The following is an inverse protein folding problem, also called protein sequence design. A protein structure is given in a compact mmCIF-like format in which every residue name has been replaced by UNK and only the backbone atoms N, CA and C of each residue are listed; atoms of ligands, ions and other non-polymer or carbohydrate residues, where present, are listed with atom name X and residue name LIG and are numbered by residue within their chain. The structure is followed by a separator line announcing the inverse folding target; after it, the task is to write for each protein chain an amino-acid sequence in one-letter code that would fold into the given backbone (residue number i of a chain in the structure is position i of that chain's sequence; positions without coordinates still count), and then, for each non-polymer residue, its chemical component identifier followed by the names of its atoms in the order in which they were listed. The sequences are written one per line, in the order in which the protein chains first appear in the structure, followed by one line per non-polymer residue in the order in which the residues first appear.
data_IF_417325174253
#
_entry.id   IF_417325174253
#
_cell.length_a   1.000
_cell.length_b   1.000
_cell.length_c   1.000
_cell.angle_alpha   90.00
_cell.angle_beta   90.00
_cell.angle_gamma   90.00
#
_symmetry.space_group_name_H-M   'P 1'
#
loop_
_entity.id
_entity.type
_entity.pdbx_description
1 polymer ?
#
# COMPACT_ATOMS: atom_id res chain seq x y z
N UNK A 1 -13.25 -24.09 -30.06
CA UNK A 1 -13.74 -24.69 -28.57
C UNK A 1 -12.95 -23.61 -27.58
N UNK A 2 -13.78 -23.08 -26.88
CA UNK A 2 -13.39 -22.00 -25.56
C UNK A 2 -12.36 -23.04 -24.74
N UNK A 3 -10.91 -22.85 -24.46
CA UNK A 3 -10.30 -23.61 -23.49
C UNK A 3 -11.02 -23.21 -22.10
N UNK A 4 -11.74 -24.49 -21.33
CA UNK A 4 -12.01 -24.11 -19.82
C UNK A 4 -11.24 -24.55 -19.09
N UNK A 5 -10.55 -23.37 -18.34
CA UNK A 5 -9.79 -23.42 -16.94
C UNK A 5 -8.98 -21.99 -17.62
N UNK A 6 -7.53 -22.19 -16.53
CA UNK A 6 -7.01 -21.18 -16.33
C UNK A 6 -5.85 -22.13 -16.94
N UNK A 7 -4.50 -21.60 -17.34
CA UNK A 7 -3.24 -21.83 -18.02
C UNK A 7 -2.93 -22.94 -16.61
N UNK A 8 -2.02 -24.15 -17.30
CA UNK A 8 -1.69 -24.86 -16.22
C UNK A 8 -0.34 -24.43 -15.48
N UNK A 9 -0.01 -23.00 -16.06
CA UNK A 9 1.60 -22.72 -15.31
C UNK A 9 0.69 -21.21 -14.36
N UNK A 10 -0.55 -21.20 -14.12
CA UNK A 10 -1.60 -19.90 -13.67
C UNK A 10 -0.92 -20.72 -11.96
N UNK A 11 -0.75 -19.25 -11.60
CA UNK A 11 0.00 -19.26 -10.31
C UNK A 11 -1.37 -18.74 -8.97
N UNK A 12 -1.67 -20.36 -8.21
CA UNK A 12 -2.66 -20.22 -7.45
C UNK A 12 -2.09 -19.63 -6.18
N UNK A 13 -2.39 -18.69 -5.46
CA UNK A 13 -1.55 -18.28 -4.32
C UNK A 13 -2.66 -17.67 -3.27
N UNK A 14 -1.62 -17.19 -2.17
CA UNK A 14 -2.44 -16.18 -1.36
C UNK A 14 -1.95 -14.93 -1.24
N UNK A 15 -2.38 -13.77 -0.18
CA UNK A 15 -2.19 -12.63 0.02
C UNK A 15 -2.38 -12.11 1.78
N UNK A 16 -1.25 -11.79 2.20
CA UNK A 16 -1.24 -11.31 3.80
C UNK A 16 -0.30 -9.81 3.94
N UNK A 17 -0.81 -8.81 4.12
CA UNK A 17 -0.34 -7.90 4.81
C UNK A 17 0.85 -7.68 6.15
N UNK A 18 1.83 -7.21 6.11
CA UNK A 18 3.11 -7.27 7.48
C UNK A 18 2.20 -6.87 8.48
N UNK A 19 1.61 -5.64 8.12
CA UNK A 19 0.51 -4.78 9.85
C UNK A 19 -0.50 -5.67 10.48
N UNK A 20 -0.99 -6.87 9.19
CA UNK A 20 -2.04 -7.49 9.79
C UNK A 20 -1.26 -9.04 10.38
N UNK A 21 -0.13 -9.43 10.12
CA UNK A 21 0.17 -10.26 10.09
C UNK A 21 1.60 -10.68 11.21
N UNK A 22 2.15 -10.01 11.14
CA UNK A 22 3.87 -9.94 11.86
C UNK A 22 3.54 -10.14 13.21
N UNK A 23 2.81 -8.52 13.83
CA UNK A 23 2.80 -8.74 15.13
C UNK A 23 4.26 -7.97 15.95
N UNK A 24 4.58 -8.22 16.92
CA UNK A 24 6.08 -8.14 17.64
C UNK A 24 6.47 -6.82 16.95
N UNK A 25 5.68 -5.80 17.10
CA UNK A 25 5.78 -4.64 17.37
C UNK A 25 6.58 -3.63 17.40
N UNK A 26 7.78 -3.26 18.53
CA UNK A 26 8.59 -3.20 19.09
C UNK A 26 9.91 -4.47 18.97
N UNK A 27 9.10 -5.37 18.76
CA UNK A 27 10.67 -6.39 18.70
C UNK A 27 11.98 -6.00 17.43
N UNK A 28 13.05 -6.23 17.97
CA UNK A 28 13.85 -6.44 17.15
C UNK A 28 14.14 -5.17 16.31
N UNK A 29 14.12 -3.69 17.33
CA UNK A 29 14.44 -2.48 16.75
C UNK A 29 13.29 -2.33 15.68
N UNK A 30 12.03 -2.70 15.26
CA UNK A 30 10.76 -2.09 14.73
C UNK A 30 10.42 -1.09 15.39
N UNK A 31 10.48 -0.03 14.31
CA UNK A 31 9.54 1.56 14.89
C UNK A 31 8.08 1.25 15.17
N UNK A 32 7.75 2.19 15.77
CA UNK A 32 5.95 2.55 15.78
C UNK A 32 5.70 2.63 14.07
N UNK A 33 4.69 2.19 13.57
CA UNK A 33 4.20 2.42 12.45
C UNK A 33 2.85 3.02 12.44
N UNK A 34 1.68 3.75 11.69
CA UNK A 34 0.67 4.15 11.58
C UNK A 34 -0.27 2.74 11.74
N UNK A 35 -0.06 1.66 11.51
CA UNK A 35 -0.90 0.80 11.56
C UNK A 35 -1.00 0.08 13.21
N UNK A 36 -0.10 0.46 13.80
CA UNK A 36 0.03 0.18 15.17
C UNK A 36 -0.63 1.07 16.31
N UNK A 37 -1.45 2.46 15.40
CA UNK A 37 -2.40 3.31 15.91
C UNK A 37 -3.68 2.72 15.90
N UNK A 38 -4.06 2.14 15.14
CA UNK A 38 -5.56 1.93 14.92
C UNK A 38 -6.21 1.05 15.64
N UNK A 39 -7.31 1.57 16.88
CA UNK A 39 -8.09 1.46 17.77
C UNK A 39 -8.84 0.75 16.85
N UNK A 40 -9.85 -0.06 17.95
CA UNK A 40 -10.65 -1.63 17.20
C UNK A 40 -11.00 -1.93 18.92
N UNK A 41 -12.47 -2.33 18.96
CA UNK A 41 -13.75 -2.63 20.23
C UNK A 41 -13.58 -3.95 19.44
N UNK A 42 -13.32 -5.15 20.26
CA UNK A 42 -13.97 -6.26 20.18
C UNK A 42 -15.14 -6.26 20.48
N UNK A 43 -15.76 -5.47 21.07
CA UNK A 43 -17.32 -5.41 21.46
C UNK A 43 -18.27 -4.77 20.51
N UNK A 44 -17.79 -4.07 19.77
CA UNK A 44 -18.27 -2.90 18.34
C UNK A 44 -19.55 -3.80 17.85
N UNK A 45 -20.66 -3.89 17.68
CA UNK A 45 -21.56 -4.49 16.38
C UNK A 45 -20.56 -3.97 15.53
N UNK A 46 -21.48 -5.26 14.32
CA UNK A 46 -21.31 -4.74 12.92
C UNK A 46 -21.34 -3.48 12.39
N UNK A 47 -22.06 -2.99 12.84
CA UNK A 47 -22.76 -1.79 12.31
C UNK A 47 -21.39 -0.28 13.12
N UNK A 48 -21.37 -0.61 14.25
CA UNK A 48 -20.68 0.31 14.38
C UNK A 48 -19.30 0.26 13.86
N UNK A 49 -18.63 -1.42 13.93
CA UNK A 49 -17.39 -1.29 12.71
C UNK A 49 -17.54 -0.94 11.96
N UNK A 50 -18.68 -0.82 10.90
CA UNK A 50 -18.99 -0.34 9.79
C UNK A 50 -18.99 1.87 9.99
N UNK A 51 -19.16 2.13 10.79
CA UNK A 51 -18.89 3.07 10.70
C UNK A 51 -17.53 3.81 11.78
N UNK A 52 -17.18 3.21 12.43
CA UNK A 52 -16.13 3.36 13.67
C UNK A 52 -14.72 3.26 13.17
N UNK A 53 -14.72 2.30 11.86
CA UNK A 53 -13.54 1.65 11.38
C UNK A 53 -12.76 2.81 11.34
N UNK A 54 -11.50 2.86 11.38
CA UNK A 54 -10.72 3.96 11.38
C UNK A 54 -10.41 4.22 10.05
N UNK A 55 -11.20 4.73 9.19
CA UNK A 55 -10.89 5.52 8.38
C UNK A 55 -10.39 6.81 7.64
N UNK A 56 -10.19 7.26 9.32
CA UNK A 56 -10.08 8.86 9.32
C UNK A 56 -9.52 8.74 10.34
N UNK A 57 -8.13 9.36 10.91
CA UNK A 57 -7.47 9.38 11.96
C UNK A 57 -7.65 11.11 12.32
N UNK A 58 -7.78 11.31 13.60
CA UNK A 58 -8.40 12.71 13.86
C UNK A 58 -6.89 12.76 14.98
N UNK A 59 -6.39 14.23 15.93
CA UNK A 59 -5.36 14.38 16.71
C UNK A 59 -5.60 13.69 18.33
N UNK A 60 -6.71 13.60 18.44
CA UNK A 60 -7.42 13.10 20.21
C UNK A 60 -7.11 11.52 19.82
N UNK A 61 -7.59 10.91 18.90
CA UNK A 61 -7.41 9.26 18.40
C UNK A 61 -5.67 9.00 18.47
N UNK A 62 -4.98 9.56 17.69
CA UNK A 62 -3.60 9.53 17.64
C UNK A 62 -2.76 9.63 18.45
N UNK A 63 -3.69 10.95 19.54
CA UNK A 63 -2.17 11.02 20.86
C UNK A 63 -2.69 10.01 22.00
N UNK A 64 -4.25 9.47 21.58
CA UNK A 64 -4.52 8.37 22.64
C UNK A 64 -4.05 7.14 22.84
N UNK A 65 -4.19 7.00 20.84
CA UNK A 65 -3.37 5.73 20.61
C UNK A 65 -1.67 5.62 21.18
N UNK A 66 -0.61 6.89 21.23
CA UNK A 66 0.48 6.48 21.74
C UNK A 66 0.83 6.78 23.00
N UNK A 67 -0.24 7.61 24.26
CA UNK A 67 -0.46 7.16 25.61
C UNK A 67 -0.35 5.89 26.05
N UNK A 68 -0.69 4.88 25.52
CA UNK A 68 -0.81 3.42 25.84
C UNK A 68 -0.12 2.29 24.98
N UNK A 69 0.79 2.37 25.40
CA UNK A 69 1.13 1.02 23.94
C UNK A 69 1.41 -0.20 24.65
N UNK A 70 0.99 -0.52 25.76
CA UNK A 70 0.71 -1.71 26.14
C UNK A 70 -0.26 -2.51 26.25
N UNK A 71 -1.51 -1.35 25.15
CA UNK A 71 -3.29 -1.72 25.01
C UNK A 71 -2.49 -2.98 23.76
N UNK A 72 -2.74 -4.29 23.90
CA UNK A 72 -2.67 -5.10 22.94
C UNK A 72 -4.45 -5.41 22.46
N UNK A 73 -5.37 -5.09 23.53
CA UNK A 73 -6.56 -5.25 23.04
C UNK A 73 -7.44 -4.37 22.27
N UNK A 74 -6.99 -3.49 22.29
CA UNK A 74 -7.81 -2.29 21.33
C UNK A 74 -6.97 -1.84 20.20
N UNK A 75 -5.58 -2.42 19.99
CA UNK A 75 -4.67 -2.53 18.93
C UNK A 75 -4.24 -3.46 18.51
N UNK A 76 -5.12 -3.81 17.59
CA UNK A 76 -5.05 -5.83 17.31
C UNK A 76 -3.15 -5.84 15.96
N UNK A 77 -3.14 -4.46 15.19
CA UNK A 77 -2.31 -4.24 14.37
C UNK A 77 -0.66 -4.88 15.44
N UNK A 78 -0.99 -4.54 16.41
CA UNK A 78 0.70 -4.48 17.37
C UNK A 78 1.08 -6.14 17.71
N UNK A 79 -0.18 -6.63 17.98
CA UNK A 79 0.31 -8.48 17.77
C UNK A 79 -0.17 -9.06 16.60
N UNK A 80 -0.75 -8.81 15.31
CA UNK A 80 -1.36 -9.66 14.35
C UNK A 80 -1.99 -10.54 15.12
N UNK A 81 -1.08 -12.16 13.96
CA UNK A 81 -1.39 -13.22 14.11
C UNK A 81 0.22 -13.70 14.45
N UNK A 82 1.13 -13.23 15.07
CA UNK A 82 2.45 -12.82 15.93
C UNK A 82 3.17 -13.75 14.50
N UNK A 83 2.73 -13.47 13.30
CA UNK A 83 3.59 -14.33 12.03
C UNK A 83 5.45 -14.17 12.64
N UNK A 84 5.87 -12.98 13.03
CA UNK A 84 7.00 -12.87 13.00
C UNK A 84 8.14 -13.72 13.57
N UNK A 85 7.17 -14.47 14.60
CA UNK A 85 7.80 -15.43 15.46
C UNK A 85 7.50 -17.12 15.08
N UNK A 86 6.50 -17.05 14.10
CA UNK A 86 5.76 -18.54 13.45
C UNK A 86 5.63 -18.78 12.13
N UNK A 87 6.12 -17.60 11.28
CA UNK A 87 6.55 -17.44 9.68
C UNK A 87 6.84 -19.54 9.66
N UNK A 88 7.62 -19.89 10.21
CA UNK A 88 8.52 -21.26 9.78
C UNK A 88 7.17 -22.43 9.74
N UNK A 89 6.37 -22.30 10.89
CA UNK A 89 5.20 -23.45 11.08
C UNK A 89 3.89 -22.75 10.14
N UNK A 90 3.66 -21.14 9.96
CA UNK A 90 2.76 -21.09 8.70
C UNK A 90 3.38 -20.88 7.62
N UNK A 91 4.18 -20.82 6.90
CA UNK A 91 4.89 -21.51 5.96
C UNK A 91 4.59 -22.84 5.48
N UNK A 92 4.88 -23.77 6.29
CA UNK A 92 4.72 -25.47 6.53
C UNK A 92 3.31 -25.66 6.07
N UNK A 93 1.96 -24.61 6.52
CA UNK A 93 0.74 -25.06 6.37
C UNK A 93 0.61 -24.38 4.88
N UNK A 94 0.78 -23.34 4.32
CA UNK A 94 0.97 -22.87 3.12
C UNK A 94 1.24 -24.09 1.85
N UNK A 95 2.76 -24.60 2.17
CA UNK A 95 3.14 -25.36 1.47
C UNK A 95 2.14 -26.26 1.18
N UNK A 96 2.10 -27.15 2.34
CA UNK A 96 0.52 -28.33 2.34
C UNK A 96 -0.55 -27.70 1.89
N UNK A 97 -0.91 -26.77 2.12
CA UNK A 97 -2.51 -26.04 1.14
C UNK A 97 -1.72 -25.87 -0.54
N UNK A 98 -0.77 -26.09 -0.73
CA UNK A 98 -0.36 -26.30 -2.39
C UNK A 98 -0.33 -24.66 -3.10
N UNK A 99 0.03 -23.76 -2.23
CA UNK A 99 -0.07 -22.51 -3.06
C UNK A 99 1.35 -22.29 -3.80
N UNK A 100 1.09 -21.60 -4.75
CA UNK A 100 2.18 -21.15 -6.06
C UNK A 100 2.99 -19.92 -6.08
N UNK A 101 2.58 -19.29 -5.16
CA UNK A 101 2.71 -17.33 -4.83
C UNK A 101 2.35 -17.27 -3.84
N UNK A 102 3.43 -16.49 -2.50
CA UNK A 102 2.60 -16.07 -1.77
C UNK A 102 2.91 -14.32 -1.73
N UNK A 103 1.80 -13.56 -2.01
CA UNK A 103 1.70 -12.12 -1.71
C UNK A 103 1.87 -11.83 -0.41
N UNK A 104 3.52 -11.01 -0.03
CA UNK A 104 3.25 -10.24 1.08
C UNK A 104 3.55 -9.15 1.25
N UNK A 105 3.95 -8.46 2.40
CA UNK A 105 4.38 -6.86 2.28
C UNK A 105 5.32 -6.61 3.07
N UNK A 106 6.26 -5.56 2.54
CA UNK A 106 7.52 -5.66 3.70
C UNK A 106 7.34 -4.14 4.55
N UNK A 107 7.25 -4.79 6.12
CA UNK A 107 7.08 -3.49 7.09
C UNK A 107 8.35 -2.14 6.66
N UNK A 108 7.93 -1.23 6.62
CA UNK A 108 9.25 -0.17 6.56
C UNK A 108 9.81 0.28 7.90
N UNK A 109 9.09 0.41 8.73
CA UNK A 109 9.30 0.41 10.18
C UNK A 109 10.38 -0.60 10.81
N UNK A 110 10.41 -1.68 10.57
CA UNK A 110 11.16 -2.97 10.69
C UNK A 110 12.41 -2.80 9.71
N UNK A 111 12.74 -2.34 8.74
CA UNK A 111 13.87 -1.69 7.71
C UNK A 111 14.25 -0.65 8.37
N UNK A 112 13.77 0.37 7.82
CA UNK A 112 14.08 1.75 8.81
C UNK A 112 13.49 2.43 9.87
N UNK A 113 13.47 2.02 11.21
CA UNK A 113 12.50 2.52 12.13
C UNK A 113 11.62 4.04 12.21
N UNK A 114 12.76 5.06 11.68
CA UNK A 114 12.12 6.46 12.00
C UNK A 114 11.85 6.54 10.31
N UNK A 115 12.06 6.05 9.47
CA UNK A 115 11.64 5.90 8.01
C UNK A 115 13.12 7.32 7.54
N UNK A 116 13.43 7.85 8.31
CA UNK A 116 14.74 8.36 7.75
C UNK A 116 16.35 8.26 8.25
N UNK A 117 16.45 6.76 9.07
CA UNK A 117 17.46 6.70 9.57
C UNK A 117 18.64 6.65 8.58
N UNK A 118 19.91 6.76 8.58
CA UNK A 118 21.13 6.37 7.67
C UNK A 118 21.52 5.44 7.31
N UNK A 119 21.09 4.25 8.58
CA UNK A 119 21.37 2.86 8.02
C UNK A 119 20.34 1.57 8.45
N UNK A 120 20.03 0.72 7.48
CA UNK A 120 19.08 0.22 7.70
C UNK A 120 18.54 -0.57 9.12
N UNK A 121 18.14 -1.23 9.49
CA UNK A 121 17.96 -2.44 10.33
C UNK A 121 18.17 -3.88 10.13
N UNK A 122 19.38 -4.29 10.48
CA UNK A 122 19.65 -5.41 9.83
C UNK A 122 19.10 -7.23 10.17
N UNK A 123 18.61 -6.56 11.44
CA UNK A 123 17.64 -7.65 12.06
C UNK A 123 16.02 -8.01 11.01
N UNK A 124 15.76 -6.42 10.84
CA UNK A 124 14.55 -6.70 10.43
C UNK A 124 14.58 -6.98 8.54
N UNK A 125 15.92 -6.88 7.74
CA UNK A 125 16.33 -7.70 6.45
C UNK A 125 16.50 -8.71 6.60
N UNK A 126 17.30 -9.69 8.00
CA UNK A 126 18.03 -10.71 7.91
C UNK A 126 15.95 -11.40 8.12
N UNK A 127 15.10 -11.35 8.15
CA UNK A 127 13.75 -11.43 8.72
C UNK A 127 12.84 -12.09 7.16
N UNK A 128 13.34 -10.94 6.40
CA UNK A 128 12.66 -11.19 5.49
C UNK A 128 13.54 -12.04 4.06
N UNK A 129 15.11 -11.84 4.29
CA UNK A 129 15.32 -12.49 3.80
C UNK A 129 15.45 -14.23 4.17
N UNK A 130 15.37 -14.99 5.63
CA UNK A 130 15.26 -15.80 6.20
C UNK A 130 13.73 -16.34 5.45
N UNK A 131 13.01 -15.84 5.32
CA UNK A 131 11.51 -15.88 5.16
C UNK A 131 10.86 -16.02 3.42
N UNK A 132 11.94 -14.88 3.02
CA UNK A 132 11.66 -15.59 1.46
C UNK A 132 12.65 -16.72 0.73
N UNK A 133 13.64 -16.84 1.47
CA UNK A 133 14.33 -17.91 0.87
C UNK A 133 13.37 -19.42 1.16
N UNK A 134 12.84 -18.80 2.28
CA UNK A 134 12.50 -20.87 3.00
C UNK A 134 11.23 -20.66 2.00
N UNK A 135 10.37 -19.51 0.90
CA UNK A 135 9.86 -19.61 0.58
C UNK A 135 9.93 -20.16 -0.95
N UNK A 136 11.18 -20.22 -0.84
CA UNK A 136 11.53 -20.38 -2.36
C UNK A 136 11.79 -22.29 -2.38
N UNK A 137 12.46 -22.95 -1.13
CA UNK A 137 12.88 -23.79 -0.71
C UNK A 137 11.34 -24.56 -0.58
N UNK A 138 10.22 -24.40 -0.45
CA UNK A 138 9.03 -25.02 -0.53
C UNK A 138 8.41 -24.69 -1.84
N UNK A 139 9.19 -24.23 -2.84
CA UNK A 139 8.70 -24.11 -3.96
C UNK A 139 7.53 -22.79 -4.44
N UNK A 140 7.62 -22.14 -3.44
CA UNK A 140 6.34 -20.94 -3.57
C UNK A 140 7.14 -19.60 -3.91
N UNK A 141 6.81 -18.88 -4.97
CA UNK A 141 7.09 -17.76 -5.67
C UNK A 141 6.86 -16.49 -4.28
N UNK A 142 8.04 -15.51 -4.56
CA UNK A 142 7.43 -14.20 -3.56
C UNK A 142 6.90 -13.31 -4.47
N UNK A 143 6.08 -12.54 -3.88
CA UNK A 143 5.04 -11.25 -4.15
C UNK A 143 5.34 -10.60 -3.28
N UNK A 144 6.38 -9.72 -3.42
CA UNK A 144 6.80 -8.39 -2.70
C UNK A 144 5.84 -7.46 -2.78
N UNK A 145 5.12 -6.87 -1.65
CA UNK A 145 4.08 -5.13 -1.90
C UNK A 145 5.24 -4.58 -0.56
N UNK A 146 6.19 -3.47 -1.87
CA UNK A 146 6.92 -2.65 -0.64
C UNK A 146 5.83 -2.00 0.30
N UNK A 147 4.96 -1.52 -0.02
CA UNK A 147 4.45 -0.70 1.04
C UNK A 147 2.83 -1.26 0.77
N UNK A 148 2.42 -1.35 2.35
CA UNK A 148 0.84 -1.94 2.36
C UNK A 148 0.78 -0.93 3.09
N UNK A 149 0.50 0.19 3.00
CA UNK A 149 -0.82 1.43 3.69
C UNK A 149 0.34 1.90 4.85
N UNK A 150 1.00 1.18 5.87
CA UNK A 150 1.81 1.46 6.35
C UNK A 150 3.50 2.14 6.50
N UNK A 151 3.87 3.50 6.95
CA UNK A 151 4.73 4.63 7.51
C UNK A 151 5.46 4.40 8.59
N UNK A 152 6.73 4.38 9.00
CA UNK A 152 7.41 5.02 10.19
C UNK A 152 6.77 5.97 10.76
N UNK A 153 6.03 6.09 11.89
CA UNK A 153 5.65 6.89 12.87
C UNK A 153 6.00 8.01 12.52
N UNK A 154 7.42 8.64 13.06
CA UNK A 154 8.38 9.67 12.94
C UNK A 154 7.98 10.30 11.48
N UNK A 155 7.72 9.36 10.26
CA UNK A 155 7.68 10.48 9.04
C UNK A 155 6.36 11.51 8.93
N UNK A 156 5.35 10.76 9.90
CA UNK A 156 4.03 11.72 10.05
C UNK A 156 4.24 12.67 11.12
N UNK A 157 4.76 12.62 12.12
CA UNK A 157 5.15 13.85 13.21
C UNK A 157 5.56 14.85 12.88
N UNK A 158 7.37 14.08 11.68
CA UNK A 158 8.66 15.34 11.63
C UNK A 158 8.42 15.75 10.13
N UNK A 159 7.41 14.86 9.19
CA UNK A 159 7.23 15.32 7.77
C UNK A 159 6.02 15.87 7.88
N UNK A 160 4.70 15.37 8.22
CA UNK A 160 3.82 14.91 7.80
C UNK A 160 3.34 14.12 7.15
N UNK A 161 4.32 13.06 7.13
CA UNK A 161 3.72 11.71 6.28
C UNK A 161 4.49 12.19 4.88
N UNK A 162 3.07 11.52 4.06
CA UNK A 162 3.10 11.99 2.42
C UNK A 162 2.69 13.46 1.71
N UNK A 163 2.55 14.42 2.72
CA UNK A 163 2.20 15.99 2.27
C UNK A 163 4.19 15.88 2.13
N UNK A 164 4.99 15.69 2.96
CA UNK A 164 6.14 16.18 2.38
C UNK A 164 6.98 15.06 1.04
N UNK A 165 7.69 16.00 0.49
CA UNK A 165 8.78 15.37 -0.91
C UNK A 165 9.44 14.79 0.35
N UNK A 166 10.34 14.93 1.56
CA UNK A 166 10.98 14.28 2.38
C UNK A 166 10.73 12.94 2.63
N UNK A 167 9.63 12.68 2.44
CA UNK A 167 8.99 10.93 2.57
C UNK A 167 9.16 10.65 1.47
N UNK A 168 9.08 11.05 0.22
CA UNK A 168 9.38 10.53 -0.93
C UNK A 168 10.78 9.88 -1.32
N UNK A 169 11.54 10.90 -0.82
CA UNK A 169 13.30 11.14 -0.25
C UNK A 169 13.26 9.54 0.55
N UNK A 170 12.71 9.88 1.30
CA UNK A 170 13.07 8.51 2.47
C UNK A 170 12.98 7.23 1.77
N UNK A 171 11.72 7.43 0.82
CA UNK A 171 10.83 5.78 0.67
C UNK A 171 11.66 5.38 -0.67
N UNK A 172 12.02 6.34 -1.74
CA UNK A 172 12.99 5.77 -2.61
C UNK A 172 14.72 5.10 -2.06
N UNK A 173 14.88 5.67 -0.70
CA UNK A 173 15.89 5.13 -0.33
C UNK A 173 16.02 3.73 0.27
N UNK A 174 14.92 3.97 0.81
CA UNK A 174 14.38 2.47 1.55
C UNK A 174 13.71 1.34 0.05
N UNK A 175 12.90 1.65 -0.96
CA UNK A 175 13.19 0.63 -1.94
C UNK A 175 14.24 0.38 -2.94
N UNK A 176 15.36 1.58 -2.73
CA UNK A 176 17.02 0.89 -2.84
C UNK A 176 17.53 -0.02 -2.22
N UNK A 177 17.25 0.12 -0.68
CA UNK A 177 17.67 -1.37 0.11
C UNK A 177 16.92 -2.47 -0.12
N UNK A 178 15.56 -1.96 -0.16
CA UNK A 178 14.91 -3.22 -0.62
C UNK A 178 15.70 -4.62 -2.07
N UNK A 179 16.01 -3.40 -3.03
CA UNK A 179 16.55 -4.13 -4.42
C UNK A 179 17.38 -4.89 -4.47
N UNK A 180 18.10 -4.02 -3.44
CA UNK A 180 19.83 -4.15 -3.65
C UNK A 180 19.82 -5.71 -2.39
N UNK A 181 19.43 -5.63 -1.21
CA UNK A 181 19.45 -6.61 0.24
C UNK A 181 18.41 -7.50 -0.34
N UNK A 182 17.71 -7.54 -1.07
CA UNK A 182 16.45 -8.79 -1.33
C UNK A 182 16.20 -9.40 -2.72
N UNK A 183 16.58 -8.00 -3.17
CA UNK A 183 16.05 -8.50 -5.03
C UNK A 183 16.23 -9.73 -5.77
N UNK A 184 17.58 -10.56 -5.45
CA UNK A 184 17.08 -11.99 -5.58
C UNK A 184 16.19 -13.15 -5.30
N UNK A 185 15.51 -12.57 -4.20
CA UNK A 185 14.18 -13.49 -3.32
C UNK A 185 13.19 -12.85 -3.97
N UNK A 186 12.94 -12.33 -4.55
CA UNK A 186 11.66 -11.75 -5.17
C UNK A 186 11.30 -11.77 -6.23
N UNK A 187 10.56 -12.67 -6.87
CA UNK A 187 9.51 -12.79 -8.17
C UNK A 187 9.15 -11.67 -9.05
N UNK A 188 8.11 -11.07 -8.02
CA UNK A 188 7.30 -10.12 -8.26
C UNK A 188 7.09 -8.45 -7.24
N UNK A 189 7.55 -7.17 -7.32
CA UNK A 189 7.60 -6.33 -7.05
C UNK A 189 6.22 -5.47 -6.89
N UNK A 190 4.91 -4.97 -6.17
CA UNK A 190 4.50 -3.91 -5.77
C UNK A 190 4.72 -2.99 -4.96
N UNK A 191 5.35 -1.24 -5.74
CA UNK A 191 5.62 -0.32 -4.60
C UNK A 191 4.83 -0.26 -4.02
N UNK A 192 3.51 -0.15 -4.35
CA UNK A 192 1.82 0.02 -3.27
C UNK A 192 0.86 -0.43 -3.14
N UNK A 193 0.42 -0.79 -2.34
CA UNK A 193 -1.14 -1.43 -2.36
C UNK A 193 -1.71 -0.20 -2.50
N UNK A 194 -2.74 -1.23 -3.18
CA UNK A 194 -4.40 -0.80 -4.00
C UNK A 194 -4.03 1.26 -3.37
N UNK A 195 -3.57 1.73 -4.42
CA UNK A 195 -2.93 3.45 -5.08
C UNK A 195 -4.78 4.27 -4.55
N UNK A 196 -5.88 3.69 -4.97
CA UNK A 196 -6.96 4.35 -4.49
C UNK A 196 -7.42 4.32 -3.33
N UNK A 197 -6.51 3.45 -2.22
CA UNK A 197 -6.82 3.32 -0.47
C UNK A 197 -7.06 5.37 -0.79
N UNK A 198 -5.99 5.92 -0.73
CA UNK A 198 -5.75 6.97 -0.51
C UNK A 198 -7.39 8.43 -0.67
N UNK A 199 -7.72 8.17 -1.50
CA UNK A 199 -9.23 8.92 -1.48
C UNK A 199 -10.23 8.09 -0.56
N UNK A 200 -10.71 6.77 -0.75
CA UNK A 200 -11.34 6.25 0.19
C UNK A 200 -11.07 5.74 2.14
N UNK A 201 -10.07 6.16 2.37
CA UNK A 201 -9.06 5.34 3.16
C UNK A 201 -8.21 6.64 3.75
N UNK A 202 -8.21 8.00 3.81
CA UNK A 202 -7.22 8.57 3.62
C UNK A 202 -6.05 8.47 4.66
N UNK A 203 -6.49 8.20 5.81
CA UNK A 203 -5.15 7.59 7.01
C UNK A 203 -4.30 6.43 6.39
N UNK A 204 -5.34 5.42 6.12
CA UNK A 204 -4.46 3.93 5.89
C UNK A 204 -3.55 4.32 4.62
N UNK A 205 -4.41 4.59 3.43
CA UNK A 205 -3.63 4.86 2.18
C UNK A 205 -2.38 5.94 2.03
N UNK A 206 -2.83 7.56 2.73
CA UNK A 206 -1.53 8.49 2.46
C UNK A 206 -1.39 8.67 4.09
N UNK A 207 -1.74 8.42 4.91
CA UNK A 207 -1.26 8.76 6.57
C UNK A 207 -2.01 10.07 6.90
N UNK A 208 -2.34 10.77 6.39
CA UNK A 208 -3.60 11.81 6.85
C UNK A 208 -4.04 11.62 8.32
N UNK A 209 -4.04 12.84 8.69
CA UNK A 209 -4.47 13.31 10.21
C UNK A 209 -5.76 14.12 10.08
N UNK A 210 -6.84 13.99 10.15
CA UNK A 210 -8.02 14.88 9.67
C UNK A 210 -7.83 16.28 10.22
N UNK A 211 -7.62 16.56 11.11
CA UNK A 211 -8.00 17.89 11.77
C UNK A 211 -6.75 18.70 12.12
N UNK A 212 -5.63 18.57 11.26
CA UNK A 212 -4.34 19.03 10.83
C UNK A 212 -4.28 19.64 9.54
N UNK A 213 -4.98 19.32 8.72
CA UNK A 213 -5.61 19.94 7.48
C UNK A 213 -6.56 20.96 7.51
N UNK A 214 -6.29 21.96 6.88
CA UNK A 214 -7.47 23.03 6.78
C UNK A 214 -8.27 22.87 5.07
N UNK A 215 -7.63 22.36 4.21
CA UNK A 215 -8.30 21.66 3.03
C UNK A 215 -7.69 20.55 2.66
N UNK A 216 -8.37 19.45 3.71
CA UNK A 216 -8.41 17.83 3.51
C UNK A 216 -8.28 17.29 2.47
N UNK A 217 -9.48 17.61 1.06
CA UNK A 217 -9.67 17.21 -0.10
C UNK A 217 -8.23 17.44 -0.76
N UNK A 218 -7.90 18.55 -1.03
CA UNK A 218 -6.54 18.65 -1.25
C UNK A 218 -5.50 18.26 -1.10
N UNK A 219 -5.17 18.08 0.62
CA UNK A 219 -4.17 17.28 1.00
C UNK A 219 -4.14 16.39 0.11
N UNK A 220 -5.40 15.20 0.22
CA UNK A 220 -4.95 13.63 -0.28
C UNK A 220 -4.56 13.62 -1.52
N UNK A 221 -5.17 14.68 -2.50
CA UNK A 221 -4.68 14.45 -3.87
C UNK A 221 -2.94 14.80 -4.20
N UNK A 222 -2.59 15.80 -3.01
CA UNK A 222 -1.34 16.25 -3.24
C UNK A 222 -0.62 15.19 -2.53
N UNK A 223 -0.73 14.26 -1.46
CA UNK A 223 -0.03 13.06 -1.08
C UNK A 223 -0.10 12.20 -2.12
N UNK A 224 -1.09 11.59 -2.85
CA UNK A 224 -1.07 10.75 -3.95
C UNK A 224 -0.47 11.38 -4.93
N UNK A 225 -0.20 12.63 -4.88
CA UNK A 225 0.33 12.79 -6.10
C UNK A 225 2.44 12.76 -5.81
N UNK A 226 2.46 12.65 -4.32
CA UNK A 226 4.04 12.33 -4.24
C UNK A 226 4.10 11.16 -4.01
N UNK A 227 2.83 9.97 -3.79
CA UNK A 227 3.27 8.75 -4.28
C UNK A 227 2.71 8.29 -5.53
N UNK A 228 2.72 8.80 -6.96
CA UNK A 228 2.96 8.64 -7.84
C UNK A 228 4.38 8.97 -8.28
N UNK A 229 4.58 10.04 -7.83
CA UNK A 229 6.06 10.22 -8.40
C UNK A 229 7.55 9.18 -7.42
N UNK A 230 7.17 9.06 -6.44
CA UNK A 230 7.87 7.73 -5.26
C UNK A 230 7.54 6.67 -6.13
N UNK A 231 6.62 5.90 -6.35
CA UNK A 231 5.93 4.67 -7.41
C UNK A 231 6.88 5.09 -8.74
N UNK A 232 7.00 5.84 -9.67
CA UNK A 232 7.65 6.01 -10.96
C UNK A 232 9.39 5.70 -10.76
N UNK A 233 9.84 6.61 -9.45
CA UNK A 233 11.07 6.90 -9.25
C UNK A 233 11.54 5.01 -8.46
N UNK A 234 10.39 4.37 -7.68
CA UNK A 234 10.81 2.68 -7.46
C UNK A 234 10.83 2.16 -8.54
N UNK A 235 10.37 2.18 -9.51
CA UNK A 235 10.29 1.84 -11.10
C UNK A 235 11.53 2.05 -11.79
N UNK A 236 11.64 3.18 -11.53
CA UNK A 236 13.30 3.38 -12.35
C UNK A 236 14.39 2.85 -11.75
N UNK A 237 14.43 3.01 -10.26
CA UNK A 237 15.38 2.48 -9.69
C UNK A 237 15.59 1.04 -9.49
N UNK A 238 14.53 0.22 -9.76
CA UNK A 238 14.55 -1.16 -9.02
C UNK A 238 14.53 -1.53 -11.13
N UNK A 239 14.38 -1.43 -12.35
CA UNK A 239 14.45 -1.46 -13.46
C UNK A 239 16.32 -1.69 -13.34
N UNK A 240 16.87 0.04 -13.45
CA UNK A 240 18.56 -0.05 -13.23
C UNK A 240 18.87 -0.72 -12.23
N UNK A 241 18.74 -1.32 -11.05
CA UNK A 241 19.29 -2.24 -10.22
C UNK A 241 19.08 -3.93 -10.28
N UNK A 242 17.77 -4.44 -11.12
CA UNK A 242 17.86 -5.50 -11.28
C UNK A 242 16.88 -5.52 -12.48
N UNK A 243 17.94 -5.53 -13.39
CA UNK A 243 17.33 -5.60 -14.99
C UNK A 243 16.65 -6.70 -15.00
N UNK A 244 15.50 -6.95 -15.48
CA UNK A 244 14.49 -7.87 -15.84
C UNK A 244 13.40 -7.66 -14.81
N UNK A 245 13.63 -7.10 -13.74
CA UNK A 245 12.93 -7.49 -12.54
C UNK A 245 11.27 -7.14 -12.98
N UNK A 246 10.11 -7.75 -12.20
CA UNK A 246 8.71 -7.44 -12.69
C UNK A 246 8.31 -6.45 -11.44
N UNK A 247 7.74 -5.10 -11.80
CA UNK A 247 7.47 -3.83 -11.25
C UNK A 247 6.02 -3.73 -11.15
N UNK A 248 4.73 -4.47 -10.50
CA UNK A 248 3.77 -3.89 -11.13
C UNK A 248 2.88 -2.65 -10.25
N UNK A 249 1.73 -2.24 -10.71
CA UNK A 249 0.65 -1.20 -9.97
C UNK A 249 -0.52 -1.71 -9.07
N UNK A 250 -0.69 -1.50 -8.25
CA UNK A 250 -2.49 -1.65 -7.73
C UNK A 250 -3.73 -0.96 -7.60
N UNK A 251 -4.42 -1.22 -7.55
CA UNK A 251 -5.89 -0.80 -7.21
C UNK A 251 -6.67 -1.77 -6.40
N UNK A 252 -7.51 -1.09 -5.44
CA UNK A 252 -8.76 -2.14 -4.98
C UNK A 252 -9.64 -1.51 -6.03
N UNK A 253 -10.58 -3.11 -7.02
CA UNK A 253 -10.79 -2.51 -7.95
C UNK A 253 -12.79 -2.26 -7.74
N UNK A 254 -13.04 -1.19 -7.72
CA UNK A 254 -14.33 -1.03 -7.23
C UNK A 254 -15.27 -0.90 -8.73
N UNK A 255 -15.98 -2.29 -8.73
CA UNK A 255 -17.19 -2.55 -9.93
C UNK A 255 -18.19 -1.81 -9.52
N UNK A 256 -18.59 -1.06 -10.80
CA UNK A 256 -19.81 -0.11 -10.52
C UNK A 256 -21.01 -0.32 -11.70
N UNK A 257 -22.23 -0.72 -11.59
CA UNK A 257 -23.05 -1.27 -12.90
C UNK A 257 -23.90 0.33 -12.68
N UNK A 258 -24.55 0.30 -14.27
CA UNK A 258 -25.27 1.35 -13.84
C UNK A 258 -26.84 0.53 -13.62
N UNK A 259 -27.62 1.36 -12.58
CA UNK A 259 -28.98 1.59 -11.86
C UNK A 259 -29.97 0.85 -13.42
N UNK A 260 -29.87 1.39 -14.34
CA UNK A 260 -30.82 0.90 -15.72
C UNK A 260 -29.91 1.35 -17.19
N UNK A 261 -30.24 0.90 -18.17
CA UNK A 261 -29.68 1.67 -19.34
C UNK A 261 -29.91 3.17 -19.67
N UNK A 262 -30.71 3.60 -18.59
CA UNK A 262 -30.42 5.06 -19.23
C UNK A 262 -29.27 5.61 -19.96
N UNK A 263 -29.38 6.69 -20.31
CA UNK A 263 -28.08 7.42 -20.46
C UNK A 263 -27.18 7.62 -19.36
N UNK A 264 -27.89 8.51 -18.32
CA UNK A 264 -27.76 9.19 -17.15
C UNK A 264 -26.91 8.08 -16.29
N UNK A 265 -27.76 6.90 -15.92
CA UNK A 265 -27.08 5.56 -15.14
C UNK A 265 -26.06 5.31 -15.78
N UNK A 266 -25.93 5.28 -16.76
CA UNK A 266 -24.47 4.59 -17.81
C UNK A 266 -23.14 5.53 -17.51
N UNK A 267 -23.76 6.98 -17.89
CA UNK A 267 -22.66 7.90 -17.43
C UNK A 267 -22.51 8.29 -16.51
N UNK A 268 -23.25 8.04 -15.41
CA UNK A 268 -22.49 8.26 -13.71
C UNK A 268 -21.78 6.94 -13.44
N UNK A 269 -21.83 6.06 -14.02
CA UNK A 269 -21.22 4.83 -14.00
C UNK A 269 -20.16 4.84 -14.42
N UNK A 270 -19.81 5.31 -15.50
CA UNK A 270 -18.54 5.58 -16.09
C UNK A 270 -17.71 7.05 -15.22
N UNK A 271 -18.49 7.66 -15.00
CA UNK A 271 -17.65 8.91 -13.99
C UNK A 271 -17.07 8.21 -12.72
N UNK A 272 -17.72 7.55 -12.11
CA UNK A 272 -17.69 6.59 -11.10
C UNK A 272 -16.14 5.48 -11.45
N UNK A 273 -16.70 4.86 -12.03
CA UNK A 273 -15.21 4.51 -12.73
C UNK A 273 -13.99 4.71 -13.07
N UNK A 274 -14.04 6.20 -13.52
CA UNK A 274 -13.19 6.91 -13.45
C UNK A 274 -12.37 7.77 -12.99
N UNK A 275 -13.63 8.16 -11.41
CA UNK A 275 -12.84 8.77 -10.55
C UNK A 275 -12.08 7.82 -9.19
N UNK A 276 -12.47 6.60 -9.38
CA UNK A 276 -12.04 5.31 -8.19
C UNK A 276 -11.54 4.40 -9.22
N UNK A 277 -11.10 4.46 -9.94
CA UNK A 277 -10.16 3.34 -10.63
C UNK A 277 -9.70 3.26 -11.51
N UNK A 278 -9.71 4.09 -12.58
CA UNK A 278 -9.26 4.13 -14.05
C UNK A 278 -7.99 5.85 -14.14
N UNK A 279 -8.14 6.63 -13.26
CA UNK A 279 -7.21 7.88 -12.93
C UNK A 279 -5.51 7.49 -11.93
N UNK A 280 -6.05 6.26 -11.46
CA UNK A 280 -4.77 5.61 -10.50
C UNK A 280 -3.67 4.55 -11.64
N UNK A 281 -5.21 3.97 -12.54
CA UNK A 281 -4.25 3.07 -13.45
C UNK A 281 -3.49 4.35 -14.62
N UNK A 282 -4.12 5.21 -15.48
CA UNK A 282 -4.29 6.09 -16.37
C UNK A 282 -2.60 6.48 -15.79
N UNK A 283 -2.36 7.13 -14.56
CA UNK A 283 -1.06 7.86 -13.98
C UNK A 283 -0.02 6.50 -14.39
N UNK A 284 -0.71 5.45 -13.54
CA UNK A 284 0.37 4.73 -13.40
C UNK A 284 0.86 3.92 -14.65
N UNK A 285 0.28 3.83 -15.78
CA UNK A 285 0.42 3.15 -17.24
C UNK A 285 0.54 3.82 -18.20
N UNK A 286 0.35 5.37 -18.03
CA UNK A 286 0.47 6.05 -19.04
C UNK A 286 1.25 7.45 -18.89
N UNK A 287 1.79 7.28 -17.72
CA UNK A 287 3.06 8.34 -17.22
C UNK A 287 2.57 10.09 -17.06
N UNK A 288 0.61 9.86 -17.42
CA UNK A 288 0.24 11.14 -16.94
C UNK A 288 -1.25 11.42 -16.46
N UNK A 289 -1.14 12.43 -16.22
CA UNK A 289 -2.72 12.75 -15.41
C UNK A 289 -3.93 12.98 -16.58
N UNK A 290 -4.94 12.14 -16.46
CA UNK A 290 -5.96 11.92 -17.67
C UNK A 290 -6.72 13.24 -17.43
N UNK A 291 -7.17 13.96 -18.78
CA UNK A 291 -7.91 15.10 -18.71
C UNK A 291 -9.24 15.42 -18.02
N UNK A 292 -9.88 14.42 -17.75
CA UNK A 292 -11.29 14.23 -16.84
C UNK A 292 -11.05 14.01 -15.39
N UNK A 293 -9.68 14.08 -15.03
CA UNK A 293 -8.81 14.51 -13.73
C UNK A 293 -8.85 15.78 -13.72
N UNK A 294 -8.30 16.69 -14.79
CA UNK A 294 -7.50 18.43 -15.00
C UNK A 294 -8.97 18.69 -14.45
N UNK A 295 -9.75 18.82 -15.45
CA UNK A 295 -11.24 19.36 -14.93
C UNK A 295 -12.10 18.98 -13.39
N UNK A 296 -11.81 17.61 -13.06
CA UNK A 296 -12.31 17.40 -11.55
C UNK A 296 -11.71 18.58 -10.84
N UNK A 297 -10.23 18.47 -10.84
CA UNK A 297 -9.42 19.34 -9.63
C UNK A 297 -9.87 20.44 -10.03
N UNK A 298 -10.00 21.06 -11.28
CA UNK A 298 -10.56 22.43 -11.46
C UNK A 298 -11.92 23.15 -10.99
N UNK A 299 -12.90 21.84 -11.44
CA UNK A 299 -13.99 21.78 -10.75
C UNK A 299 -14.08 21.89 -8.93
N UNK A 300 -13.22 20.95 -8.26
CA UNK A 300 -13.22 21.25 -6.99
C UNK A 300 -12.78 21.59 -6.44
N UNK A 301 -11.36 22.66 -6.76
CA UNK A 301 -10.43 23.68 -6.31
C UNK A 301 -9.33 23.38 -6.11
N UNK A 302 -9.07 21.59 -6.85
CA UNK A 302 -7.92 21.19 -6.18
C UNK A 302 -6.32 21.69 -6.95
N UNK A 303 -5.54 22.09 -6.02
CA UNK A 303 -4.77 22.29 -6.38
C UNK A 303 -3.14 21.60 -6.47
N UNK A 304 -2.56 20.55 -7.41
CA UNK A 304 -1.57 19.94 -7.14
C UNK A 304 -0.23 20.81 -7.02
N UNK A 305 0.65 20.42 -6.08
CA UNK A 305 2.15 21.38 -5.96
C UNK A 305 2.97 20.52 -7.22
N UNK A 306 3.40 21.11 -8.48
CA UNK A 306 3.96 20.17 -9.13
C UNK A 306 5.66 20.80 -9.56
N UNK A 307 6.25 20.08 -9.01
CA UNK A 307 8.22 20.37 -8.92
C UNK A 307 8.22 19.96 -10.16
N UNK A 308 9.75 20.91 -10.47
CA UNK A 308 10.67 20.28 -12.08
C UNK A 308 10.75 18.78 -12.51
N UNK A 309 10.21 18.85 -13.21
CA UNK A 309 10.70 16.95 -13.86
C UNK A 309 9.73 15.97 -13.08
N UNK A 310 8.54 16.42 -12.22
CA UNK A 310 7.67 15.26 -12.09
C UNK A 310 6.65 14.80 -13.20
N UNK A 311 7.13 15.17 -14.43
CA UNK A 311 6.06 15.36 -15.64
C UNK A 311 7.00 14.29 -16.51
N UNK A 312 8.30 14.37 -16.47
CA UNK A 312 9.06 13.82 -16.76
C UNK A 312 9.54 12.35 -16.38
N UNK A 313 9.40 12.06 -15.02
CA UNK A 313 9.71 10.88 -13.64
C UNK A 313 8.89 10.01 -14.38
N UNK A 314 7.28 10.66 -14.52
CA UNK A 314 6.02 9.94 -14.56
C UNK A 314 5.86 9.08 -15.99
N UNK A 315 6.10 9.78 -17.05
CA UNK A 315 6.47 9.31 -18.32
C UNK A 315 7.12 8.56 -18.57
N UNK A 316 8.77 8.02 -17.84
CA UNK A 316 9.46 7.67 -18.20
C UNK A 316 9.33 6.58 -17.76
N UNK A 317 8.48 6.53 -16.64
CA UNK A 317 8.53 4.98 -15.42
C UNK A 317 7.21 4.77 -15.06
N UNK A 318 6.66 3.63 -16.34
CA UNK A 318 5.69 3.15 -16.25
C UNK A 318 5.48 1.67 -15.54
N UNK A 319 4.84 0.94 -15.14
CA UNK A 319 4.43 -0.16 -14.90
C UNK A 319 4.50 -1.26 -15.41
N UNK A 320 5.06 -2.43 -15.24
CA UNK A 320 4.96 -3.74 -16.26
C UNK A 320 3.43 -4.48 -16.31
N UNK A 321 3.15 -4.63 -15.13
CA UNK A 321 1.80 -5.32 -14.99
C UNK A 321 0.42 -4.48 -13.94
N UNK A 322 -0.33 -4.84 -14.27
CA UNK A 322 -1.70 -4.35 -13.63
C UNK A 322 -2.04 -5.44 -12.11
N UNK A 323 -2.15 -5.44 -10.85
CA UNK A 323 -2.86 -5.96 -9.86
C UNK A 323 -3.92 -4.93 -9.28
N UNK A 324 -4.90 -6.30 -8.81
CA UNK A 324 -6.09 -5.60 -8.33
C UNK A 324 -6.74 -6.69 -7.01
N UNK A 325 -7.21 -5.55 -6.30
CA UNK A 325 -8.09 -6.54 -5.51
C UNK A 325 -9.27 -6.29 -5.73
N UNK A 326 -10.14 -7.18 -5.86
CA UNK A 326 -11.62 -7.33 -5.98
C UNK A 326 -12.65 -7.96 -5.27
N UNK A 327 -13.18 -7.06 -4.36
CA UNK A 327 -14.12 -7.40 -2.78
C UNK A 327 -16.24 -7.49 -3.32
N UNK A 328 -16.16 -6.25 -4.38
CA UNK A 328 -17.54 -6.00 -4.12
C UNK A 328 -17.71 -5.16 -5.80
N UNK A 329 -19.40 -5.91 -5.88
CA UNK A 329 -19.25 -4.39 -6.98
C UNK A 329 -21.16 -3.98 -5.84
N UNK A 330 -20.95 -2.59 -6.78
CA UNK A 330 -22.17 -1.41 -6.66
C UNK A 330 -22.83 -1.57 -7.89
N UNK A 331 -23.64 -0.81 -7.48
CA UNK A 331 -24.84 0.19 -8.54
C UNK A 331 -24.90 1.20 -8.20
N UNK A 332 -24.71 2.42 -8.97
CA UNK A 332 -25.04 3.77 -8.72
C UNK A 332 -26.10 3.80 -10.11
#
# INVERSE_FOLDING_TARGET
MMKTGFPKDFLWGGAMASSQAEGAFLQDGKGLDTQDLRYFDPNWTKEERAQKANRRMNDEKFKAALADLEDLEHYPFRHGIDFYNRWQEDLELFAELGIKVLRTSICWARIFPNGDDAQPNESGLKFYMDLFDACHAHGIKVFATILHYTIPLHLVTEYGGWKSRKTVECYVRYTRTLFERLGDRVDYWLPFNEFNAGKFNPYNGVCLIEDQEEDYQNAIFQCLHHQFIANALTIQQGHEILPGSKIGGMIARFTTYPATCKPDDVMQMILDDQYSNWFYLDVMTRGKYPAYMERYFEQQGIHIDWQPGDAEILKKNSIDFVAFSYYLSQVS
#
